data_IF_413933198197
#
_entry.id   IF_413933198197
#
_cell.length_a   1.000
_cell.length_b   1.000
_cell.length_c   1.000
_cell.angle_alpha   90.00
_cell.angle_beta   90.00
_cell.angle_gamma   90.00
#
_symmetry.space_group_name_H-M   'P 1'
#
loop_
_entity.id
_entity.type
_entity.pdbx_description
1 polymer ?
#
# COMPACT_ATOMS: atom_id res chain seq x y z
N UNK A 1 -18.33 -46.85 -2.41
CA UNK A 1 -18.13 -46.15 -3.34
C UNK A 1 -19.04 -44.95 -3.53
N UNK A 2 -19.93 -45.31 -3.88
CA UNK A 2 -20.86 -44.59 -4.35
C UNK A 2 -21.14 -43.29 -3.14
N UNK A 3 -21.01 -43.58 -1.49
CA UNK A 3 -21.55 -42.49 -0.81
C UNK A 3 -19.92 -41.56 -0.57
N UNK A 4 -19.06 -42.28 -1.00
CA UNK A 4 -17.92 -41.22 -0.83
C UNK A 4 -17.62 -40.09 -2.00
N UNK A 5 -18.24 -40.80 -3.32
CA UNK A 5 -18.02 -39.85 -4.12
C UNK A 5 -19.74 -39.05 -4.10
N UNK A 6 -20.65 -39.40 -3.47
CA UNK A 6 -21.56 -38.52 -2.64
C UNK A 6 -21.11 -37.19 -1.64
N UNK A 7 -20.46 -38.01 -0.90
CA UNK A 7 -20.28 -36.83 0.41
C UNK A 7 -19.07 -35.64 -0.78
N UNK A 8 -18.00 -36.11 -1.40
CA UNK A 8 -17.28 -35.15 -2.28
C UNK A 8 -17.75 -34.28 -3.02
N UNK A 9 -19.02 -34.90 -3.55
CA UNK A 9 -19.56 -33.88 -4.78
C UNK A 9 -20.36 -32.46 -3.85
N UNK A 10 -21.02 -32.48 -2.67
CA UNK A 10 -21.52 -32.09 -2.15
C UNK A 10 -20.61 -31.14 -1.43
N UNK A 11 -19.49 -31.40 -0.81
CA UNK A 11 -18.20 -30.27 -0.72
C UNK A 11 -17.83 -29.71 -1.63
N UNK A 12 -17.65 -30.46 -2.91
CA UNK A 12 -17.08 -29.55 -3.62
C UNK A 12 -17.97 -28.72 -4.49
N UNK A 13 -19.22 -28.66 -4.34
CA UNK A 13 -19.76 -27.30 -4.97
C UNK A 13 -19.88 -26.53 -3.57
N UNK A 14 -19.61 -26.80 -2.14
CA UNK A 14 -19.56 -25.33 -0.92
C UNK A 14 -18.13 -25.03 -1.72
N UNK A 15 -17.26 -25.05 -2.11
CA UNK A 15 -15.34 -24.77 -2.38
C UNK A 15 -15.63 -24.46 -3.97
N UNK A 16 -16.30 -24.92 -4.58
CA UNK A 16 -16.40 -24.32 -6.01
C UNK A 16 -16.84 -22.73 -5.29
N UNK A 17 -18.10 -22.64 -4.90
CA UNK A 17 -19.08 -21.06 -4.74
C UNK A 17 -18.57 -20.37 -3.43
N UNK A 18 -17.60 -20.89 -2.65
CA UNK A 18 -16.36 -20.07 -1.77
C UNK A 18 -15.57 -19.28 -2.63
N UNK A 19 -15.03 -20.38 -4.26
CA UNK A 19 -13.83 -20.19 -4.49
C UNK A 19 -14.29 -18.71 -5.65
N UNK A 20 -15.45 -18.81 -6.07
CA UNK A 20 -16.10 -17.83 -6.77
C UNK A 20 -16.89 -16.21 -6.21
N UNK A 21 -16.63 -16.83 -5.25
CA UNK A 21 -17.20 -15.47 -4.11
C UNK A 21 -15.72 -15.04 -3.57
N UNK A 22 -14.34 -15.67 -3.87
CA UNK A 22 -13.08 -14.84 -3.68
C UNK A 22 -12.84 -14.34 -4.58
N UNK A 23 -13.07 -14.90 -5.70
CA UNK A 23 -12.57 -14.41 -7.50
C UNK A 23 -13.50 -13.46 -7.59
N UNK A 24 -14.78 -13.06 -7.20
CA UNK A 24 -15.59 -11.77 -7.55
C UNK A 24 -15.32 -10.74 -6.73
N UNK A 25 -14.63 -11.19 -5.42
CA UNK A 25 -14.34 -10.13 -4.38
C UNK A 25 -13.11 -9.22 -3.96
N UNK A 26 -12.64 -10.60 -4.62
CA UNK A 26 -10.70 -10.20 -4.64
C UNK A 26 -10.16 -9.32 -4.81
N UNK A 27 -10.50 -8.81 -5.94
CA UNK A 27 -10.12 -7.63 -7.04
C UNK A 27 -10.61 -6.59 -5.50
N UNK A 28 -11.69 -5.81 -4.88
CA UNK A 28 -11.76 -5.04 -4.38
C UNK A 28 -11.22 -5.27 -2.88
N UNK A 29 -10.81 -6.19 -2.33
CA UNK A 29 -9.82 -6.55 -1.11
C UNK A 29 -8.67 -6.19 -1.70
N UNK A 30 -7.97 -6.04 -2.49
CA UNK A 30 -6.51 -5.85 -2.84
C UNK A 30 -6.70 -4.22 -3.08
N UNK A 31 -7.60 -3.68 -3.56
CA UNK A 31 -7.67 -2.12 -3.66
C UNK A 31 -7.97 -1.30 -2.34
N UNK A 32 -8.99 -2.71 -1.16
CA UNK A 32 -8.90 -1.66 -0.18
C UNK A 32 -7.54 -2.18 0.27
N UNK A 33 -6.83 -2.84 1.16
CA UNK A 33 -5.65 -3.25 1.24
C UNK A 33 -4.79 -2.10 0.51
N UNK A 34 -4.47 -1.90 -0.59
CA UNK A 34 -3.42 -0.71 -1.57
C UNK A 34 -3.97 1.03 -0.41
N UNK A 35 -5.37 1.18 -0.66
CA UNK A 35 -5.53 2.48 -0.54
C UNK A 35 -4.91 2.73 1.21
N UNK A 36 -5.65 1.20 1.68
CA UNK A 36 -4.87 1.64 3.40
C UNK A 36 -3.39 1.80 3.77
N UNK A 37 -2.53 0.88 2.77
CA UNK A 37 -1.39 1.05 2.76
C UNK A 37 -0.87 2.32 2.45
N UNK A 38 -0.97 3.16 1.29
CA UNK A 38 -1.20 4.02 0.68
C UNK A 38 -1.43 5.19 1.84
N UNK A 39 -2.22 5.54 2.06
CA UNK A 39 -2.54 5.87 3.36
C UNK A 39 -1.88 6.34 4.88
N UNK A 40 -1.18 4.91 5.13
CA UNK A 40 -0.20 5.01 5.76
C UNK A 40 1.32 5.56 5.40
N UNK A 41 1.44 5.42 4.34
CA UNK A 41 2.36 5.67 4.15
C UNK A 41 2.71 7.28 3.26
N UNK A 42 1.41 7.80 3.19
CA UNK A 42 0.96 9.61 3.27
C UNK A 42 1.62 9.68 5.19
N UNK A 43 1.08 9.11 5.74
CA UNK A 43 0.61 9.62 7.67
C UNK A 43 2.54 9.57 7.52
N UNK A 44 3.14 8.57 7.53
CA UNK A 44 4.84 8.21 7.58
C UNK A 44 4.89 9.30 7.13
N UNK A 45 5.35 9.60 5.75
CA UNK A 45 6.06 10.67 5.39
C UNK A 45 5.05 12.05 5.72
N UNK A 46 4.18 12.17 5.55
CA UNK A 46 3.71 13.94 6.33
C UNK A 46 4.37 13.97 8.21
N UNK A 47 4.63 12.68 9.38
CA UNK A 47 5.12 13.43 9.88
C UNK A 47 6.40 13.52 9.91
N UNK A 48 7.17 13.21 8.89
CA UNK A 48 9.08 13.08 9.14
C UNK A 48 9.03 14.48 8.46
N UNK A 49 8.53 14.95 7.97
CA UNK A 49 8.66 16.38 6.72
C UNK A 49 8.49 17.32 8.04
N UNK A 50 9.64 18.19 7.85
CA UNK A 50 10.18 19.24 8.87
C UNK A 50 8.95 20.27 8.93
N UNK A 51 8.51 20.64 9.99
CA UNK A 51 7.66 21.62 10.45
C UNK A 51 7.54 23.00 9.50
N UNK A 52 9.34 23.31 9.85
CA UNK A 52 9.39 24.35 9.10
C UNK A 52 8.96 25.12 7.54
N UNK A 53 8.51 24.20 7.00
CA UNK A 53 8.48 23.73 5.60
C UNK A 53 6.52 23.26 5.66
N UNK A 54 6.34 24.08 6.63
CA UNK A 54 4.48 24.07 6.26
C UNK A 54 3.78 23.67 4.82
N UNK A 55 4.76 24.12 3.54
CA UNK A 55 3.65 24.35 2.76
C UNK A 55 4.80 22.92 1.91
N UNK A 56 5.45 22.16 2.14
CA UNK A 56 6.00 20.66 2.02
C UNK A 56 4.99 20.07 2.96
N UNK A 57 5.17 20.18 3.64
CA UNK A 57 4.17 19.20 4.31
C UNK A 57 2.95 18.95 4.29
N UNK A 58 2.26 19.77 4.16
CA UNK A 58 0.52 19.62 3.45
C UNK A 58 0.69 19.86 2.15
N UNK A 59 1.71 19.81 1.18
CA UNK A 59 1.84 19.47 -0.36
C UNK A 59 1.85 18.16 -0.68
N UNK A 60 1.96 16.87 0.35
CA UNK A 60 1.99 15.43 -0.14
C UNK A 60 0.25 15.18 -0.09
N UNK A 61 0.08 13.88 -1.11
CA UNK A 61 -1.08 14.07 -1.81
C UNK A 61 -0.85 12.36 -2.11
N UNK A 62 -1.79 11.45 -2.46
CA UNK A 62 -2.40 10.46 -2.83
C UNK A 62 -2.64 10.73 -4.35
N UNK A 63 -2.08 10.39 -4.67
CA UNK A 63 -2.18 9.89 -6.64
C UNK A 63 -3.44 9.05 -6.94
N UNK A 64 -4.09 8.64 -7.98
CA UNK A 64 -5.18 7.40 -8.18
C UNK A 64 -4.40 6.54 -8.22
N UNK A 65 -5.07 5.52 -7.74
CA UNK A 65 -4.62 3.92 -8.30
C UNK A 65 -4.96 3.26 -9.57
N UNK A 66 -3.71 3.29 -9.74
CA UNK A 66 -3.99 2.60 -11.33
C UNK A 66 -3.70 1.05 -11.37
N UNK A 67 -4.27 0.17 -12.17
CA UNK A 67 -3.69 -0.96 -12.86
C UNK A 67 -3.19 -1.46 -13.42
N UNK A 68 -2.16 -1.81 -13.36
CA UNK A 68 -0.81 -2.11 -14.96
C UNK A 68 -0.52 -3.33 -14.75
N UNK A 69 -1.49 -4.35 -15.82
CA UNK A 69 -1.36 -5.47 -15.78
C UNK A 69 -1.81 -6.93 -14.45
N UNK A 70 -1.14 -7.19 -13.83
CA UNK A 70 -1.44 -7.54 -12.49
C UNK A 70 -0.71 -6.95 -11.18
N UNK A 71 -0.42 -5.75 -11.49
CA UNK A 71 0.48 -4.75 -10.60
C UNK A 71 -0.06 -3.67 -10.72
N UNK A 72 -0.57 -2.93 -8.87
CA UNK A 72 -0.89 -1.82 -8.86
C UNK A 72 0.12 -1.11 -8.35
N UNK A 73 -0.72 0.51 -8.90
CA UNK A 73 0.61 1.55 -8.97
C UNK A 73 -0.01 2.53 -8.03
N UNK A 74 0.44 3.28 -7.32
CA UNK A 74 -0.12 4.41 -6.24
C UNK A 74 1.55 5.31 -6.08
N UNK A 75 0.92 6.38 -6.77
CA UNK A 75 1.95 7.69 -6.14
C UNK A 75 2.11 8.52 -5.43
N UNK A 76 2.84 8.68 -4.31
CA UNK A 76 2.48 10.06 -3.40
C UNK A 76 3.51 10.91 -4.27
N UNK A 77 2.61 11.82 -4.39
CA UNK A 77 2.92 13.49 -4.67
C UNK A 77 3.40 14.25 -3.73
N UNK A 78 4.36 15.19 -3.92
CA UNK A 78 4.30 16.42 -3.99
C UNK A 78 4.49 17.52 -5.12
N UNK A 79 3.53 18.42 -5.08
CA UNK A 79 4.04 19.10 -6.22
C UNK A 79 5.04 20.58 -5.69
N UNK A 80 5.39 20.78 -4.70
CA UNK A 80 6.56 21.63 -3.98
C UNK A 80 7.64 21.93 -5.24
N UNK A 81 8.28 22.55 -5.89
CA UNK A 81 9.47 22.59 -6.54
C UNK A 81 10.77 21.83 -5.72
N UNK A 82 10.81 22.52 -4.54
CA UNK A 82 11.90 21.53 -4.01
C UNK A 82 11.92 20.12 -3.22
N UNK A 83 10.41 19.64 -3.32
CA UNK A 83 10.47 18.10 -2.86
C UNK A 83 11.72 17.49 -3.11
N UNK A 84 12.15 17.18 -4.07
CA UNK A 84 13.17 16.23 -4.26
C UNK A 84 14.30 16.82 -4.02
N UNK A 85 14.84 17.43 -3.80
CA UNK A 85 15.81 18.40 -2.89
C UNK A 85 15.49 17.63 -1.27
N UNK A 86 14.46 18.40 -0.78
CA UNK A 86 14.73 17.75 0.96
C UNK A 86 14.62 16.29 0.92
N UNK A 87 14.15 15.76 0.00
CA UNK A 87 13.83 14.08 -0.13
C UNK A 87 15.63 13.43 -0.28
N UNK A 88 16.02 14.19 -1.31
CA UNK A 88 17.61 13.37 -1.66
C UNK A 88 18.92 14.40 -0.94
N UNK A 89 18.62 15.40 -0.84
CA UNK A 89 19.52 16.61 -0.58
C UNK A 89 20.01 16.99 -2.09
N UNK A 90 21.12 17.86 -2.05
CA UNK A 90 21.15 19.07 -3.50
C UNK A 90 22.28 19.58 -2.64
N UNK A 91 23.02 20.14 -3.77
CA UNK A 91 24.83 20.84 -3.56
C UNK A 91 24.43 22.12 -3.25
N UNK A 92 25.02 22.87 -2.41
CA UNK A 92 24.59 24.55 -1.98
C UNK A 92 25.03 25.26 -3.11
N UNK A 93 24.27 26.56 -3.05
CA UNK A 93 24.30 27.23 -3.82
C UNK A 93 25.52 28.16 -4.65
N UNK A 94 26.49 27.76 -3.71
CA UNK A 94 28.09 28.20 -4.42
C UNK A 94 28.79 26.69 -5.14
N UNK A 95 28.04 25.93 -4.88
CA UNK A 95 28.48 24.42 -5.47
C UNK A 95 29.73 23.84 -4.73
N UNK A 96 30.09 24.19 -3.64
CA UNK A 96 31.32 23.67 -2.77
C UNK A 96 31.14 23.24 -1.82
N UNK A 97 29.55 22.38 -1.47
CA UNK A 97 29.44 21.49 -0.33
C UNK A 97 27.80 20.84 -0.80
N UNK A 98 27.12 20.06 0.09
CA UNK A 98 26.11 19.13 -0.29
C UNK A 98 25.00 19.55 0.85
N UNK A 99 24.19 19.49 0.68
CA UNK A 99 22.61 19.60 2.16
C UNK A 99 22.24 17.93 2.10
N UNK A 100 22.40 17.50 3.07
CA UNK A 100 22.10 16.21 3.18
C UNK A 100 19.93 16.42 3.17
N UNK A 101 19.48 15.13 2.43
CA UNK A 101 17.96 14.93 2.40
C UNK A 101 17.64 14.58 3.55
N UNK A 102 16.35 14.90 4.27
CA UNK A 102 15.24 14.07 5.00
C UNK A 102 14.55 12.64 4.76
N UNK A 103 14.98 12.23 3.55
CA UNK A 103 14.46 11.27 3.14
C UNK A 103 12.97 10.81 3.57
N UNK A 104 12.53 11.80 3.67
CA UNK A 104 11.30 11.58 4.00
C UNK A 104 10.13 10.34 3.85
N UNK A 105 10.03 10.17 2.60
CA UNK A 105 9.44 9.64 1.70
C UNK A 105 10.24 7.72 1.30
N UNK A 106 11.37 8.39 1.43
CA UNK A 106 12.07 6.69 1.56
C UNK A 106 12.30 5.72 2.48
N UNK A 107 12.30 7.11 3.92
CA UNK A 107 12.12 6.10 4.99
C UNK A 107 10.99 5.33 5.42
N UNK A 108 10.02 6.13 5.31
CA UNK A 108 8.48 6.30 5.29
C UNK A 108 8.40 4.73 4.85
N UNK A 109 8.97 4.59 3.11
CA UNK A 109 8.32 3.08 2.62
C UNK A 109 9.18 1.74 3.22
N UNK A 110 10.68 1.83 3.75
CA UNK A 110 10.90 0.89 4.34
C UNK A 110 10.20 1.15 5.27
N UNK A 111 10.38 1.64 6.58
CA UNK A 111 8.96 1.22 7.49
C UNK A 111 8.17 0.68 6.95
N UNK A 112 7.22 1.07 5.81
CA UNK A 112 6.15 0.76 5.62
C UNK A 112 6.29 -0.88 4.99
N UNK A 113 7.29 -1.08 4.11
CA UNK A 113 7.78 -2.72 3.51
C UNK A 113 7.71 -3.45 4.88
N UNK A 114 8.45 -2.61 5.83
CA UNK A 114 8.76 -3.77 7.35
C UNK A 114 7.70 -4.12 8.07
N UNK A 115 6.56 -3.38 7.62
CA UNK A 115 4.91 -3.48 8.76
C UNK A 115 4.34 -4.04 7.73
N UNK A 116 4.28 -4.68 6.25
CA UNK A 116 3.54 -4.92 5.28
C UNK A 116 2.99 -6.17 5.49
N UNK A 117 3.99 -7.57 6.01
CA UNK A 117 4.04 -9.00 5.98
C UNK A 117 2.40 -9.04 7.04
N UNK A 118 2.67 -8.29 8.35
CA UNK A 118 2.04 -8.58 9.50
C UNK A 118 0.93 -8.11 9.19
N UNK A 119 0.60 -6.39 8.32
CA UNK A 119 -0.77 -5.95 7.82
C UNK A 119 -1.72 -7.10 6.90
N UNK A 120 -0.58 -7.40 5.97
CA UNK A 120 -1.19 -8.29 5.32
C UNK A 120 -2.10 -9.52 5.50
N UNK A 121 -1.52 -10.35 6.54
CA UNK A 121 -1.55 -11.48 7.24
C UNK A 121 -2.97 -11.16 8.11
N UNK A 122 -2.74 -9.71 8.61
CA UNK A 122 -4.31 -9.71 9.16
C UNK A 122 -5.47 -9.87 8.42
N UNK A 123 -5.33 -8.74 7.01
CA UNK A 123 -5.84 -8.53 6.19
C UNK A 123 -6.76 -9.93 5.42
N UNK A 124 -5.33 -10.37 5.24
CA UNK A 124 -6.15 -11.64 4.75
C UNK A 124 -6.91 -12.63 5.15
N UNK A 125 -6.40 -13.18 6.76
CA UNK A 125 -7.75 -13.52 7.51
C UNK A 125 -8.91 -12.88 7.46
N UNK A 126 -9.14 -11.73 7.89
CA UNK A 126 -10.17 -10.77 8.04
C UNK A 126 -10.91 -10.98 7.29
N UNK A 127 -10.71 -11.25 5.71
CA UNK A 127 -11.48 -11.67 4.72
C UNK A 127 -11.58 -12.85 4.29
N UNK A 128 -10.36 -13.67 4.85
CA UNK A 128 -11.00 -15.17 4.62
C UNK A 128 -12.51 -15.66 5.72
N UNK A 129 -12.17 -14.88 6.82
CA UNK A 129 -13.18 -14.65 8.14
C UNK A 129 -14.32 -14.64 7.61
N UNK A 130 -14.54 -13.36 6.96
CA UNK A 130 -15.52 -13.07 6.11
C UNK A 130 -16.48 -13.99 5.52
N UNK A 131 -15.61 -14.13 4.59
CA UNK A 131 -16.09 -15.12 3.38
C UNK A 131 -16.46 -16.48 3.82
N UNK A 132 -15.96 -17.35 4.73
CA UNK A 132 -15.90 -18.54 5.49
C UNK A 132 -17.13 -18.28 6.28
N UNK A 133 -17.57 -17.42 7.37
CA UNK A 133 -18.90 -16.56 8.04
C UNK A 133 -20.01 -17.03 7.82
#
# INVERSE_FOLDING_TARGET
MSKMGEFHFEELKQYRDTLKQLDREFPGFIEECIRELAARLLAKTIARTPVDTGELRNGWTIGPIQRVGDNYLVEIINPVEYALYREYGHRTRDHTGWVEGSFMLTISQEELEAEMPAFLEQKIQQFMNRLGG
#
